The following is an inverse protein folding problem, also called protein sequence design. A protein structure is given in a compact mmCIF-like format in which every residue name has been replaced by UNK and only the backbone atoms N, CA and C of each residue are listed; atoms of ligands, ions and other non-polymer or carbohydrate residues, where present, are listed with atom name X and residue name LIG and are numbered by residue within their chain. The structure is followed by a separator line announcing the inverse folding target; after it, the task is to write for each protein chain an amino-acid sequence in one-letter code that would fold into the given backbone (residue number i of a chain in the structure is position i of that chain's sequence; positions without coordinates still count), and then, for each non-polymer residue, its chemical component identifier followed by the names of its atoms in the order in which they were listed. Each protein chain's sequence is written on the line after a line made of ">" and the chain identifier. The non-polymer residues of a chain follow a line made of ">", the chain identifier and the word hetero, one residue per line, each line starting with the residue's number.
data_IF_164434467617
#
_entry.id   IF_164434467617
#
_cell.length_a   1.000
_cell.length_b   1.000
_cell.length_c   1.000
_cell.angle_alpha   90.00
_cell.angle_beta   90.00
_cell.angle_gamma   90.00
#
_symmetry.space_group_name_H-M   'P 1'
#
loop_
_entity.id
_entity.type
_entity.pdbx_description
1 polymer ?
#
# COMPACT_ATOMS: atom_id res chain seq x y z
N UNK A 1 -11.50 -13.20 -27.30
CA UNK A 1 -9.85 -13.17 -27.58
C UNK A 1 -9.80 -14.49 -27.33
N UNK A 2 -10.05 -15.39 -26.68
CA UNK A 2 -10.13 -17.14 -25.94
C UNK A 2 -10.49 -17.71 -27.11
N UNK A 3 -12.05 -17.67 -27.85
CA UNK A 3 -12.51 -18.10 -28.44
C UNK A 3 -12.12 -17.58 -30.00
N UNK A 4 -11.60 -16.61 -30.22
CA UNK A 4 -10.74 -16.24 -31.55
C UNK A 4 -9.50 -16.70 -31.75
N UNK A 5 -8.93 -17.48 -30.28
CA UNK A 5 -7.53 -17.72 -30.95
C UNK A 5 -6.71 -16.54 -31.06
N UNK A 6 -6.61 -15.32 -30.65
CA UNK A 6 -6.19 -14.25 -30.59
C UNK A 6 -5.59 -13.77 -29.35
N UNK A 7 -4.19 -14.57 -29.42
CA UNK A 7 -3.49 -14.64 -28.07
C UNK A 7 -2.74 -12.95 -27.99
N UNK A 8 -2.42 -11.81 -28.74
CA UNK A 8 -2.17 -10.79 -27.91
C UNK A 8 -3.30 -9.73 -27.79
N UNK A 9 -4.84 -9.84 -28.23
CA UNK A 9 -5.50 -9.17 -27.69
C UNK A 9 -6.20 -9.62 -26.29
N UNK A 10 -6.07 -11.20 -26.37
CA UNK A 10 -6.07 -11.57 -24.59
C UNK A 10 -5.27 -11.14 -23.46
N UNK A 11 -4.10 -11.27 -24.23
CA UNK A 11 -2.91 -10.83 -22.90
C UNK A 11 -2.82 -9.79 -23.04
N UNK A 12 -3.52 -8.78 -23.72
CA UNK A 12 -3.71 -6.70 -23.70
C UNK A 12 -4.94 -6.88 -22.51
N UNK A 13 -5.73 -7.69 -22.80
CA UNK A 13 -6.91 -7.47 -21.87
C UNK A 13 -7.24 -8.29 -20.58
N UNK A 14 -5.66 -8.70 -20.08
CA UNK A 14 -5.47 -9.71 -19.34
C UNK A 14 -4.46 -8.84 -18.55
N UNK A 15 -3.75 -7.98 -18.91
CA UNK A 15 -2.82 -7.36 -18.38
C UNK A 15 -3.93 -5.66 -17.82
N UNK A 16 -4.63 -5.57 -18.38
CA UNK A 16 -6.01 -4.55 -18.35
C UNK A 16 -6.84 -4.83 -16.65
N UNK A 17 -7.11 -6.18 -16.82
CA UNK A 17 -7.58 -6.90 -15.93
C UNK A 17 -6.83 -7.05 -14.03
N UNK A 18 -5.93 -7.46 -14.65
CA UNK A 18 -4.74 -7.07 -13.43
C UNK A 18 -4.95 -5.80 -12.72
N UNK A 19 -4.79 -4.85 -13.59
CA UNK A 19 -5.21 -3.52 -12.68
C UNK A 19 -6.17 -3.29 -11.71
N UNK A 20 -7.17 -3.53 -12.56
CA UNK A 20 -8.19 -4.00 -12.10
C UNK A 20 -8.98 -4.90 -10.43
N UNK A 21 -8.13 -5.82 -10.58
CA UNK A 21 -8.03 -6.71 -9.38
C UNK A 21 -7.09 -6.48 -8.42
N UNK A 22 -5.74 -5.52 -9.03
CA UNK A 22 -4.87 -4.90 -7.68
C UNK A 22 -5.86 -4.47 -7.05
N UNK A 23 -6.80 -2.99 -7.89
CA UNK A 23 -7.29 -1.74 -6.99
C UNK A 23 -8.55 -2.65 -6.17
N UNK A 24 -9.20 -4.04 -6.49
CA UNK A 24 -10.00 -4.50 -5.63
C UNK A 24 -9.47 -5.36 -4.37
N UNK A 25 -8.11 -5.60 -4.42
CA UNK A 25 -7.53 -6.35 -3.35
C UNK A 25 -8.11 -8.16 -3.80
N UNK A 26 -8.36 -8.60 -5.21
CA UNK A 26 -8.08 -9.75 -5.38
C UNK A 26 -7.22 -10.40 -5.94
N UNK A 27 -6.09 -10.30 -4.62
CA UNK A 27 -4.58 -10.96 -5.00
C UNK A 27 -4.36 -12.32 -6.04
N UNK A 28 -5.57 -13.06 -5.38
CA UNK A 28 -5.65 -14.74 -5.76
C UNK A 28 -5.88 -14.62 -7.31
N UNK A 29 -6.69 -13.75 -7.42
CA UNK A 29 -7.02 -13.98 -9.23
C UNK A 29 -6.30 -13.05 -10.06
N UNK A 30 -5.38 -12.23 -9.55
CA UNK A 30 -4.39 -11.16 -10.10
C UNK A 30 -3.37 -12.20 -10.55
N UNK A 31 -2.53 -13.08 -9.50
CA UNK A 31 -1.70 -14.32 -9.41
C UNK A 31 -2.36 -15.15 -10.78
N UNK A 32 -3.16 -15.64 -10.71
CA UNK A 32 -4.09 -16.38 -11.54
C UNK A 32 -4.40 -16.08 -13.19
N UNK A 33 -4.65 -14.56 -12.87
CA UNK A 33 -4.67 -14.41 -14.75
C UNK A 33 -3.23 -14.04 -15.26
N UNK A 34 -2.17 -13.78 -14.19
CA UNK A 34 -0.86 -13.50 -15.03
C UNK A 34 -0.42 -14.44 -14.91
N UNK A 35 -0.47 -15.72 -14.21
CA UNK A 35 0.46 -16.81 -14.76
C UNK A 35 -0.41 -17.39 -15.86
N UNK A 36 -1.76 -17.50 -16.35
CA UNK A 36 -2.26 -17.43 -17.52
C UNK A 36 -1.34 -16.59 -19.16
N UNK A 37 -1.30 -15.27 -18.18
CA UNK A 37 -0.27 -14.43 -19.68
C UNK A 37 1.36 -15.16 -19.56
N UNK A 38 1.98 -16.03 -18.43
CA UNK A 38 3.36 -16.54 -18.35
C UNK A 38 2.90 -17.71 -19.68
N UNK A 39 2.09 -18.47 -19.28
CA UNK A 39 1.58 -19.61 -20.43
C UNK A 39 1.41 -19.14 -21.86
N UNK A 40 0.61 -17.96 -21.83
CA UNK A 40 0.57 -18.07 -23.17
C UNK A 40 1.92 -17.09 -24.13
N UNK A 41 2.55 -16.37 -22.79
CA UNK A 41 4.27 -15.92 -23.35
C UNK A 41 4.88 -17.14 -23.89
N UNK A 42 5.40 -18.70 -22.75
CA UNK A 42 5.74 -19.13 -23.31
C UNK A 42 5.44 -20.02 -24.15
N UNK A 43 4.45 -20.12 -25.01
CA UNK A 43 3.89 -20.62 -26.14
C UNK A 43 3.97 -19.60 -27.41
N UNK A 44 3.87 -18.40 -27.25
CA UNK A 44 3.76 -17.36 -28.29
C UNK A 44 4.86 -16.20 -28.24
N UNK A 45 5.78 -16.65 -28.12
CA UNK A 45 7.05 -15.86 -27.60
C UNK A 45 7.30 -15.05 -29.27
N UNK A 46 6.58 -15.30 -30.40
CA UNK A 46 6.81 -14.82 -31.36
C UNK A 46 5.74 -13.36 -31.04
N UNK A 47 4.53 -13.71 -30.51
CA UNK A 47 3.85 -12.36 -30.42
C UNK A 47 4.17 -11.32 -29.08
N UNK A 48 3.95 -12.31 -28.35
CA UNK A 48 3.91 -11.16 -27.02
C UNK A 48 5.13 -11.08 -26.55
N UNK A 49 5.59 -9.94 -26.15
CA UNK A 49 7.02 -9.29 -25.97
C UNK A 49 7.34 -9.68 -24.37
N UNK A 50 8.47 -10.71 -23.59
CA UNK A 50 8.53 -10.42 -22.48
C UNK A 50 8.61 -8.84 -21.61
N UNK A 51 9.00 -7.97 -22.49
CA UNK A 51 9.36 -6.90 -21.95
C UNK A 51 8.06 -5.66 -21.60
N UNK A 52 6.66 -6.41 -21.91
CA UNK A 52 5.21 -5.54 -21.80
C UNK A 52 4.77 -6.24 -20.88
N UNK A 53 5.11 -7.54 -20.00
CA UNK A 53 4.72 -8.32 -19.05
C UNK A 53 5.56 -7.80 -17.57
N UNK A 54 6.72 -7.28 -18.05
CA UNK A 54 7.60 -7.11 -16.66
C UNK A 54 7.37 -6.11 -15.51
N UNK A 55 6.49 -4.63 -15.97
CA UNK A 55 5.67 -3.89 -14.93
C UNK A 55 4.66 -4.94 -13.86
N UNK A 56 3.73 -5.64 -14.43
CA UNK A 56 2.83 -6.22 -13.78
C UNK A 56 3.37 -7.34 -13.27
N UNK A 57 4.62 -7.77 -13.45
CA UNK A 57 5.19 -8.95 -12.73
C UNK A 57 5.50 -8.35 -11.72
N UNK A 58 6.39 -7.52 -11.75
CA UNK A 58 6.37 -6.61 -10.28
C UNK A 58 5.35 -6.40 -9.06
N UNK A 59 4.40 -5.97 -9.82
CA UNK A 59 2.81 -5.75 -9.08
C UNK A 59 2.01 -7.52 -8.69
N UNK A 60 2.59 -8.20 -9.49
CA UNK A 60 2.12 -9.48 -8.93
C UNK A 60 3.18 -10.45 -7.98
N UNK A 61 4.48 -10.13 -8.15
CA UNK A 61 5.49 -10.21 -7.10
C UNK A 61 4.76 -9.75 -5.66
N UNK A 62 4.58 -8.86 -5.64
CA UNK A 62 4.09 -8.04 -4.83
C UNK A 62 2.74 -8.69 -4.15
N UNK A 63 1.93 -8.82 -4.82
CA UNK A 63 0.43 -9.65 -4.55
C UNK A 63 0.95 -10.82 -3.82
N UNK A 64 2.18 -11.33 -3.86
CA UNK A 64 2.41 -12.74 -3.47
C UNK A 64 2.69 -12.94 -1.84
N UNK A 65 2.74 -11.44 -1.17
CA UNK A 65 3.45 -11.44 0.16
C UNK A 65 1.95 -10.83 0.76
N UNK A 66 1.12 -10.60 0.27
CA UNK A 66 -0.31 -10.24 0.75
C UNK A 66 -1.23 -11.68 1.17
N UNK A 67 -0.60 -12.47 0.23
CA UNK A 67 -1.33 -14.14 0.39
C UNK A 67 -0.73 -15.02 1.85
N UNK A 68 -1.31 -15.52 2.81
CA UNK A 68 -0.52 -15.70 4.14
C UNK A 68 -0.30 -17.28 3.64
N UNK A 69 -1.02 -17.72 2.88
CA UNK A 69 -0.84 -19.32 2.61
C UNK A 69 0.26 -19.58 1.43
N UNK A 70 0.93 -18.84 0.93
CA UNK A 70 2.03 -19.06 0.07
C UNK A 70 3.41 -18.75 1.25
N UNK A 71 3.89 -19.97 1.14
CA UNK A 71 5.44 -19.85 1.89
C UNK A 71 6.24 -18.95 1.22
N UNK A 72 7.23 -18.02 2.47
CA UNK A 72 8.15 -17.59 1.81
C UNK A 72 9.25 -17.81 0.94
N UNK A 73 9.25 -19.35 0.86
CA UNK A 73 9.94 -19.77 -0.19
C UNK A 73 9.83 -19.68 -1.54
N UNK A 74 8.10 -19.96 -1.74
CA UNK A 74 7.82 -19.41 -3.10
C UNK A 74 7.88 -18.03 -3.59
N UNK A 75 7.50 -17.32 -2.18
CA UNK A 75 7.50 -15.58 -2.62
C UNK A 75 8.75 -15.60 -3.48
N UNK A 76 10.03 -15.73 -2.53
CA UNK A 76 11.10 -15.65 -2.80
C UNK A 76 11.63 -16.09 -4.59
N UNK A 77 11.08 -17.67 -4.97
CA UNK A 77 11.21 -18.01 -6.02
C UNK A 77 10.93 -17.21 -7.14
N UNK A 78 9.78 -16.45 -6.78
CA UNK A 78 8.94 -15.78 -7.76
C UNK A 78 9.93 -14.38 -7.58
N UNK A 79 10.26 -13.93 -6.81
CA UNK A 79 11.02 -12.39 -7.19
C UNK A 79 12.81 -13.09 -7.56
N UNK A 80 13.13 -14.50 -7.73
CA UNK A 80 13.95 -14.62 -8.32
C UNK A 80 13.60 -14.92 -9.57
N UNK A 81 12.78 -15.38 -10.16
CA UNK A 81 12.32 -15.30 -11.80
C UNK A 81 12.55 -13.69 -12.52
N UNK A 82 11.35 -13.24 -11.84
CA UNK A 82 11.44 -11.83 -12.12
C UNK A 82 12.56 -11.31 -11.93
N UNK A 83 13.70 -11.31 -10.97
CA UNK A 83 14.98 -10.62 -11.07
C UNK A 83 15.76 -11.43 -12.46
N UNK A 84 15.51 -12.48 -13.07
CA UNK A 84 16.11 -13.32 -13.93
C UNK A 84 15.61 -12.30 -15.18
N UNK A 85 14.30 -12.19 -15.34
CA UNK A 85 13.71 -11.63 -16.46
C UNK A 85 13.82 -10.37 -16.62
N UNK A 86 14.16 -9.23 -15.69
CA UNK A 86 14.52 -7.59 -15.95
C UNK A 86 16.12 -7.43 -16.13
N UNK A 87 16.74 -8.78 -15.60
CA UNK A 87 18.38 -8.51 -16.17
C UNK A 87 18.64 -9.34 -17.82
N UNK A 88 17.63 -9.94 -18.25
CA UNK A 88 17.75 -10.60 -19.54
C UNK A 88 17.05 -9.90 -20.65
N UNK A 89 16.38 -8.55 -20.24
CA UNK A 89 15.71 -7.57 -21.16
C UNK A 89 16.44 -6.12 -20.95
N UNK A 90 17.63 -6.33 -20.20
CA UNK A 90 18.97 -5.63 -19.94
C UNK A 90 18.83 -4.30 -19.56
N UNK A 91 17.72 -4.33 -18.15
CA UNK A 91 17.12 -3.42 -16.81
C UNK A 91 18.06 -3.68 -15.54
N UNK A 92 18.15 -2.40 -14.78
CA UNK A 92 18.79 -2.83 -13.25
C UNK A 92 18.37 -3.28 -12.41
N UNK A 93 18.82 -3.71 -11.31
CA UNK A 93 17.91 -4.52 -10.13
C UNK A 93 16.82 -3.51 -9.51
N UNK A 94 17.37 -2.33 -9.67
CA UNK A 94 16.53 -0.94 -8.98
C UNK A 94 15.46 -1.95 -8.60
N UNK A 95 14.64 -1.77 -8.97
CA UNK A 95 13.21 -2.43 -9.04
C UNK A 95 12.77 -3.65 -8.25
N UNK A 96 14.03 -4.67 -8.19
CA UNK A 96 14.07 -5.86 -7.19
C UNK A 96 14.43 -5.57 -6.09
N UNK A 97 15.44 -4.65 -5.69
CA UNK A 97 15.69 -3.86 -4.67
C UNK A 97 14.88 -3.50 -3.80
N UNK A 98 14.26 -2.46 -4.58
CA UNK A 98 12.89 -1.42 -4.10
C UNK A 98 11.98 -2.75 -3.43
N UNK A 99 11.55 -3.63 -4.11
CA UNK A 99 10.56 -4.59 -3.27
C UNK A 99 11.45 -5.08 -2.06
N UNK A 100 12.54 -5.70 -2.51
CA UNK A 100 12.72 -6.09 -0.76
C UNK A 100 12.80 -5.31 0.19
N UNK A 101 13.17 -3.77 -0.14
CA UNK A 101 13.07 -3.11 0.92
C UNK A 101 12.03 -2.39 1.49
N UNK A 102 11.14 -2.28 0.60
CA UNK A 102 9.20 -2.25 1.25
C UNK A 102 9.23 -3.05 2.56
N UNK A 103 9.49 -4.62 1.75
CA UNK A 103 8.85 -5.96 2.86
C UNK A 103 9.70 -5.88 3.90
N UNK A 104 10.99 -5.38 3.73
CA UNK A 104 12.02 -5.77 4.82
C UNK A 104 11.52 -4.88 5.82
N UNK A 105 11.39 -3.61 5.36
CA UNK A 105 10.60 -2.14 6.49
C UNK A 105 9.51 -2.95 6.86
N UNK A 106 8.12 -3.41 6.61
CA UNK A 106 7.00 -3.84 7.04
C UNK A 106 7.13 -5.38 7.82
N UNK A 107 8.15 -5.90 7.30
CA UNK A 107 8.44 -6.75 8.24
C UNK A 107 9.52 -6.74 9.54
N UNK A 108 9.55 -5.35 9.66
CA UNK A 108 10.65 -4.39 11.00
C UNK A 108 11.98 -5.20 10.63
N UNK A 109 12.51 -5.59 9.79
CA UNK A 109 13.46 -6.22 9.46
C UNK A 109 15.00 -4.95 8.88
N UNK A 110 14.72 -3.67 9.60
CA UNK A 110 15.22 -2.89 9.21
C UNK A 110 16.75 -2.36 8.91
N UNK A 111 17.45 -3.85 8.84
CA UNK A 111 18.99 -3.47 8.86
C UNK A 111 19.03 -4.01 7.63
N UNK A 112 18.10 -4.97 6.95
CA UNK A 112 18.47 -5.56 5.64
C UNK A 112 17.56 -4.73 4.63
N UNK A 113 16.25 -3.96 5.11
CA UNK A 113 15.58 -3.17 4.32
C UNK A 113 16.66 -1.61 4.03
N UNK A 114 17.65 -1.15 4.91
CA UNK A 114 18.81 -0.04 4.85
C UNK A 114 19.51 -0.81 3.48
N UNK A 115 20.03 -1.75 3.72
CA UNK A 115 20.85 -2.81 2.83
C UNK A 115 20.32 -2.65 1.07
N UNK A 116 18.70 -3.16 1.66
CA UNK A 116 18.27 -3.18 -0.03
C UNK A 116 18.04 -1.71 -0.38
N UNK A 117 17.96 -0.63 0.45
CA UNK A 117 17.59 1.28 -0.01
C UNK A 117 19.06 1.34 -0.91
N UNK A 118 20.32 0.69 -0.07
CA UNK A 118 21.45 1.50 -0.49
C UNK A 118 22.04 0.60 -1.38
N UNK A 119 21.97 -0.45 -1.88
CA UNK A 119 21.69 -1.34 -3.40
C UNK A 119 20.56 -0.37 -4.40
N UNK A 120 19.28 -0.26 -4.23
CA UNK A 120 18.52 0.19 -5.11
C UNK A 120 18.57 1.47 -5.45
N UNK A 121 19.67 2.53 -4.26
CA UNK A 121 20.71 3.46 -4.73
C UNK A 121 21.58 3.50 -5.27
N UNK A 122 22.46 2.71 -5.73
CA UNK A 122 23.59 2.36 -6.44
C UNK A 122 23.25 1.69 -7.81
N UNK A 123 21.81 1.39 -7.71
CA UNK A 123 21.75 1.07 -9.49
C UNK A 123 20.68 2.82 -10.15
N UNK A 124 21.42 2.08 -11.32
CA UNK A 124 20.56 3.34 -12.54
C UNK A 124 18.84 2.87 -12.39
N UNK A 125 18.27 4.35 -12.56
CA UNK A 125 16.95 4.19 -13.19
C UNK A 125 16.83 3.63 -14.57
N UNK A 126 15.67 3.56 -14.35
CA UNK A 126 15.15 3.03 -15.43
C UNK A 126 13.40 2.73 -16.31
N UNK A 127 13.19 2.04 -16.84
CA UNK A 127 11.57 2.01 -17.28
C UNK A 127 11.07 0.84 -16.00
N UNK A 128 11.65 0.14 -15.42
CA UNK A 128 10.99 -0.58 -14.39
C UNK A 128 10.89 0.24 -13.10
N UNK A 129 11.28 1.35 -13.34
CA UNK A 129 11.83 2.23 -11.81
C UNK A 129 10.58 3.25 -11.46
N UNK A 130 9.91 4.13 -10.29
CA UNK A 130 9.36 5.31 -10.26
C UNK A 130 9.76 5.94 -8.87
N UNK A 131 10.28 7.17 -9.53
CA UNK A 131 10.72 8.04 -8.46
C UNK A 131 10.05 8.31 -7.10
N UNK A 132 8.79 8.35 -7.89
CA UNK A 132 7.78 9.00 -6.68
C UNK A 132 7.29 7.67 -6.09
N UNK A 133 7.24 6.49 -6.17
CA UNK A 133 7.00 5.28 -5.19
C UNK A 133 8.14 5.15 -4.40
N UNK A 134 9.55 4.98 -5.29
CA UNK A 134 10.57 4.72 -4.52
C UNK A 134 10.45 5.79 -3.16
N UNK A 135 10.89 7.14 -3.23
CA UNK A 135 10.22 8.25 -2.25
C UNK A 135 9.29 8.17 -1.46
N UNK A 136 8.26 7.18 -1.98
CA UNK A 136 7.31 7.12 -0.91
C UNK A 136 7.68 5.53 -0.22
N UNK A 137 8.26 5.02 -0.74
CA UNK A 137 8.60 3.54 0.29
C UNK A 137 10.00 4.30 1.11
N UNK A 138 10.70 4.80 0.62
CA UNK A 138 11.79 5.30 1.61
C UNK A 138 11.57 5.92 2.96
N UNK A 139 9.92 6.87 2.86
CA UNK A 139 9.87 7.65 3.41
C UNK A 139 8.94 6.55 4.96
N UNK A 140 8.67 5.78 4.54
CA UNK A 140 8.37 4.62 5.58
C UNK A 140 9.58 4.11 6.42
N UNK A 141 10.41 3.49 5.68
CA UNK A 141 11.47 3.48 6.16
C UNK A 141 12.26 3.94 7.87
N UNK A 142 12.45 5.63 6.65
CA UNK A 142 12.98 6.92 7.83
C UNK A 142 11.78 6.75 9.39
N UNK A 143 10.43 7.18 8.47
CA UNK A 143 9.44 6.98 9.53
C UNK A 143 9.31 5.98 11.05
N UNK A 144 9.54 5.32 10.38
CA UNK A 144 9.54 3.39 11.31
C UNK A 144 10.87 3.87 11.74
N UNK A 145 11.61 4.20 11.70
CA UNK A 145 13.06 4.24 12.32
C UNK A 145 13.26 5.56 13.40
N UNK A 146 12.42 6.27 13.12
CA UNK A 146 12.03 7.30 14.18
C UNK A 146 12.95 8.57 13.58
N UNK A 147 13.26 8.57 12.33
CA UNK A 147 13.87 9.51 11.19
C UNK A 147 13.00 10.62 10.47
N UNK A 148 12.54 11.20 11.44
CA UNK A 148 11.26 12.24 10.91
C UNK A 148 11.95 13.52 10.27
N UNK A 149 13.11 13.91 10.76
CA UNK A 149 13.62 15.39 9.92
C UNK A 149 14.54 14.79 8.64
N UNK A 150 15.08 13.61 8.38
CA UNK A 150 15.63 12.90 7.26
C UNK A 150 14.23 12.39 6.62
N UNK A 151 13.21 11.81 7.01
CA UNK A 151 11.98 11.69 6.29
C UNK A 151 11.57 12.67 5.56
N UNK A 152 11.15 13.84 5.78
CA UNK A 152 10.53 14.99 5.53
C UNK A 152 11.34 15.64 4.73
N UNK A 153 13.04 15.81 4.89
CA UNK A 153 13.90 16.25 3.75
C UNK A 153 13.57 15.57 2.41
N UNK A 154 13.86 13.82 2.89
CA UNK A 154 14.26 13.35 1.49
C UNK A 154 12.27 13.37 0.57
N UNK A 155 11.62 13.53 1.40
CA UNK A 155 10.51 13.37 0.84
C UNK A 155 9.74 15.11 0.28
N UNK A 156 10.50 15.98 -0.03
CA UNK A 156 10.41 17.31 -0.47
C UNK A 156 9.88 17.22 -1.80
N UNK A 157 10.86 16.28 -2.98
CA UNK A 157 10.22 16.12 -4.08
C UNK A 157 8.75 15.66 -4.55
N UNK A 158 8.19 14.52 -3.44
CA UNK A 158 6.59 14.37 -3.20
C UNK A 158 5.78 15.53 -2.79
N UNK A 159 6.63 16.57 -2.08
CA UNK A 159 5.58 17.31 -1.13
C UNK A 159 5.66 18.50 -2.52
N UNK A 160 6.63 18.94 -2.94
CA UNK A 160 6.15 19.99 -3.84
C UNK A 160 5.83 19.56 -5.41
N UNK A 161 4.92 18.51 -5.41
CA UNK A 161 4.53 17.85 -6.66
C UNK A 161 6.10 17.67 -7.63
N UNK A 162 7.14 17.82 -7.55
CA UNK A 162 8.18 17.81 -8.15
C UNK A 162 8.20 16.59 -9.55
N UNK A 163 8.42 15.26 -8.43
CA UNK A 163 7.64 14.26 -8.56
C UNK A 163 6.74 13.69 -8.66
N UNK A 164 5.46 13.27 -9.39
CA UNK A 164 4.24 12.72 -9.15
C UNK A 164 4.04 11.69 -9.67
N UNK A 165 3.24 10.29 -8.91
CA UNK A 165 2.81 9.07 -9.12
C UNK A 165 1.38 9.50 -8.67
N UNK A 166 0.53 8.35 -9.23
CA UNK A 166 -1.01 8.57 -8.95
C UNK A 166 -1.43 8.50 -7.21
N UNK A 167 -0.41 7.83 -6.44
CA UNK A 167 -0.74 7.32 -5.20
C UNK A 167 0.34 7.75 -4.00
N UNK A 168 1.79 8.30 -4.97
CA UNK A 168 2.56 8.62 -3.89
C UNK A 168 2.96 9.70 -2.97
N UNK A 169 2.29 11.08 -3.63
CA UNK A 169 1.91 11.99 -2.90
C UNK A 169 1.00 11.88 -1.99
N UNK A 170 -0.16 11.70 -2.19
CA UNK A 170 -1.36 11.75 -1.11
C UNK A 170 -1.00 10.49 0.34
N UNK A 171 -0.14 9.44 -0.28
CA UNK A 171 0.06 8.42 0.89
C UNK A 171 1.42 9.18 1.49
N UNK A 172 1.98 9.92 0.37
CA UNK A 172 3.20 11.09 1.86
C UNK A 172 2.80 12.12 2.83
N UNK A 173 1.76 12.43 1.96
CA UNK A 173 0.53 13.42 3.39
C UNK A 173 0.19 12.91 3.92
N UNK A 174 -0.99 12.02 3.80
CA UNK A 174 -1.11 10.81 4.69
C UNK A 174 -0.50 10.73 6.07
N UNK A 175 0.75 10.32 5.96
CA UNK A 175 1.56 9.67 6.66
C UNK A 175 2.50 10.96 7.53
N UNK A 176 3.07 11.76 6.74
CA UNK A 176 3.26 12.77 7.66
C UNK A 176 2.77 13.79 7.94
N UNK A 177 1.56 13.61 8.27
CA UNK A 177 0.33 14.54 9.05
C UNK A 177 0.57 13.85 10.66
N UNK A 178 0.69 12.48 10.48
CA UNK A 178 0.61 11.78 11.80
C UNK A 178 2.17 11.94 12.34
N UNK A 179 2.68 11.41 11.27
CA UNK A 179 4.33 11.71 12.55
C UNK A 179 4.25 13.11 12.61
N UNK A 180 4.26 13.79 11.82
CA UNK A 180 5.09 15.36 12.20
C UNK A 180 4.25 15.29 13.45
N UNK A 181 3.16 15.47 13.24
CA UNK A 181 2.19 15.64 15.19
C UNK A 181 2.98 14.71 15.83
N UNK A 182 3.26 13.80 15.70
CA UNK A 182 3.91 13.14 16.83
C UNK A 182 5.64 13.43 16.94
N UNK A 183 6.43 14.04 16.20
CA UNK A 183 7.05 13.81 16.09
C UNK A 183 7.04 15.83 17.00
N UNK A 184 6.16 16.31 17.62
CA UNK A 184 5.91 17.89 18.07
C UNK A 184 6.37 18.77 17.05
N UNK A 185 5.75 18.98 15.61
CA UNK A 185 5.94 19.58 14.53
C UNK A 185 4.85 19.80 13.81
N UNK A 186 3.94 20.47 14.68
CA UNK A 186 2.29 20.76 14.48
C UNK A 186 2.01 21.79 13.14
N UNK A 187 2.88 22.44 12.60
CA UNK A 187 2.84 23.35 11.54
C UNK A 187 2.95 22.33 10.29
N UNK A 188 4.09 21.96 10.02
CA UNK A 188 4.34 20.65 8.64
C UNK A 188 3.36 19.69 9.15
N UNK A 189 2.56 18.90 10.43
CA UNK A 189 1.60 18.32 10.62
C UNK A 189 -0.28 18.75 9.77
N UNK A 190 0.16 19.96 10.45
CA UNK A 190 -1.27 20.59 9.27
C UNK A 190 -1.03 21.06 8.23
N UNK A 191 0.24 21.60 7.65
CA UNK A 191 0.23 21.32 6.28
C UNK A 191 -0.21 20.53 5.57
N UNK A 192 0.70 19.03 5.85
CA UNK A 192 0.09 17.87 5.35
C UNK A 192 -1.08 17.39 5.74
N UNK A 193 -1.69 17.48 6.35
CA UNK A 193 -3.11 17.32 6.46
C UNK A 193 -3.97 18.48 5.73
N UNK A 194 -3.87 19.95 5.34
CA UNK A 194 -4.22 20.03 4.43
C UNK A 194 -4.56 19.74 2.38
N UNK A 195 -2.92 19.27 2.29
CA UNK A 195 -2.96 18.73 1.49
C UNK A 195 -3.37 17.38 1.35
N UNK A 196 -3.46 16.63 2.04
CA UNK A 196 -4.40 15.34 2.52
C UNK A 196 -5.42 15.45 1.78
N UNK A 197 -6.24 15.90 2.92
CA UNK A 197 -7.62 16.71 2.54
C UNK A 197 -8.47 17.05 1.47
N UNK A 198 -7.55 17.76 0.73
CA UNK A 198 -7.52 18.45 -0.86
C UNK A 198 -6.98 17.36 -1.53
N UNK A 199 -6.17 16.26 -1.46
CA UNK A 199 -5.99 15.06 -2.79
C UNK A 199 -7.17 14.16 -2.55
N UNK A 200 -7.76 13.97 -0.94
CA UNK A 200 -8.75 13.09 -0.68
C UNK A 200 -10.14 13.27 -1.55
N UNK A 201 -10.26 14.71 -1.85
CA UNK A 201 -11.72 15.38 -2.17
C UNK A 201 -12.15 14.59 -3.49
N UNK A 202 -13.49 14.02 -3.48
CA UNK A 202 -14.28 13.16 -4.57
C UNK A 202 -13.81 11.75 -4.24
N UNK A 203 -12.91 11.33 -3.57
CA UNK A 203 -12.51 10.37 -3.37
C UNK A 203 -13.18 9.15 -1.94
N UNK A 204 -14.49 9.62 -1.94
CA UNK A 204 -15.00 8.90 -0.60
C UNK A 204 -15.50 7.73 -0.77
N UNK A 205 -15.07 7.14 -1.98
CA UNK A 205 -15.65 5.79 -2.15
C UNK A 205 -14.50 4.86 -2.48
N UNK A 206 -13.53 5.26 -2.60
CA UNK A 206 -11.99 4.49 -2.99
C UNK A 206 -11.21 3.90 -1.99
N UNK A 207 -11.97 2.49 -1.83
CA UNK A 207 -11.30 1.80 -0.93
C UNK A 207 -9.84 1.36 -0.83
N UNK A 208 -9.43 1.69 -2.10
CA UNK A 208 -8.15 0.87 -1.86
C UNK A 208 -7.33 2.21 -1.36
N UNK A 209 -7.63 3.08 -0.49
CA UNK A 209 -6.81 4.07 0.36
C UNK A 209 -6.94 2.85 2.04
N UNK A 210 -7.75 2.34 2.17
CA UNK A 210 -7.67 1.78 3.48
C UNK A 210 -6.35 1.69 3.76
N UNK A 211 -5.41 0.96 3.39
CA UNK A 211 -3.94 1.25 3.44
C UNK A 211 -3.46 2.00 4.00
N UNK A 212 -3.50 2.86 3.92
CA UNK A 212 -3.05 4.89 4.36
C UNK A 212 -3.81 5.48 5.09
N UNK A 213 -5.12 5.23 5.66
CA UNK A 213 -6.13 5.48 6.35
C UNK A 213 -5.76 5.80 7.62
N UNK A 214 -5.44 5.01 8.40
CA UNK A 214 -5.06 4.50 9.97
C UNK A 214 -4.46 5.30 10.28
N UNK A 215 -3.32 6.05 9.85
CA UNK A 215 -2.31 6.93 10.53
C UNK A 215 -2.79 8.00 10.30
N UNK A 216 -3.63 8.68 9.36
CA UNK A 216 -4.86 9.51 9.21
C UNK A 216 -5.46 10.02 10.28
N UNK A 217 -6.43 8.60 10.48
CA UNK A 217 -7.19 8.60 11.46
C UNK A 217 -6.28 9.15 12.73
N UNK A 218 -5.47 8.33 13.12
CA UNK A 218 -4.24 8.60 14.37
C UNK A 218 -4.29 10.00 14.36
N UNK A 219 -3.93 10.74 13.34
CA UNK A 219 -3.70 12.22 13.35
C UNK A 219 -4.55 12.68 13.56
N UNK A 220 -5.97 12.57 13.47
CA UNK A 220 -7.76 13.30 13.73
C UNK A 220 -7.80 12.69 15.02
N UNK A 221 -7.68 11.71 15.30
CA UNK A 221 -7.88 11.41 17.06
C UNK A 221 -6.84 12.32 18.16
N UNK A 222 -5.73 12.87 17.46
CA UNK A 222 -5.10 13.63 18.25
C UNK A 222 -5.67 15.61 18.02
N UNK A 223 -6.15 15.31 16.86
CA UNK A 223 -6.05 16.64 16.93
C UNK A 223 -7.56 17.18 16.73
N UNK A 224 -8.33 16.91 16.12
CA UNK A 224 -9.93 16.74 15.93
C UNK A 224 -10.43 15.60 15.95
N UNK A 225 -10.69 15.07 17.15
CA UNK A 225 -11.48 13.32 17.35
C UNK A 225 -12.71 13.23 16.49
N UNK A 226 -13.70 14.47 16.48
CA UNK A 226 -14.81 14.13 15.85
C UNK A 226 -14.29 13.95 13.96
N UNK A 227 -13.90 14.47 13.71
CA UNK A 227 -13.30 14.17 12.21
C UNK A 227 -12.43 12.50 12.01
N UNK A 228 -11.63 12.70 13.16
CA UNK A 228 -10.90 10.97 13.16
C UNK A 228 -11.82 9.84 13.07
N UNK A 229 -13.24 10.30 14.00
CA UNK A 229 -14.27 9.18 13.42
C UNK A 229 -15.60 9.25 12.48
N UNK A 230 -15.20 10.70 12.02
CA UNK A 230 -15.71 10.23 10.20
C UNK A 230 -15.44 9.19 9.32
N UNK A 231 -13.77 9.97 9.87
CA UNK A 231 -12.69 8.68 8.48
C UNK A 231 -12.93 6.90 9.00
N UNK A 232 -12.57 6.99 10.42
CA UNK A 232 -12.61 5.64 10.69
C UNK A 232 -14.51 4.98 10.63
N UNK A 233 -15.68 5.39 10.65
CA UNK A 233 -16.71 4.95 10.18
C UNK A 233 -16.50 4.44 8.99
N UNK A 234 -16.25 5.38 7.64
CA UNK A 234 -16.01 4.41 6.51
C UNK A 234 -14.57 3.79 6.39
N UNK A 235 -13.93 3.46 6.88
CA UNK A 235 -12.90 3.17 6.67
C UNK A 235 -12.69 1.48 7.52
N UNK A 236 -13.68 1.73 8.39
CA UNK A 236 -14.44 0.04 9.22
C UNK A 236 -15.47 -0.52 8.46
N UNK A 237 -15.95 0.12 7.46
CA UNK A 237 -17.29 -0.26 6.61
C UNK A 237 -16.02 -1.44 5.44
N UNK A 238 -15.07 -0.21 4.92
CA UNK A 238 -13.83 -0.83 4.10
C UNK A 238 -13.00 -1.89 4.32
N UNK A 239 -13.32 -2.36 5.85
CA UNK A 239 -11.80 -3.21 6.71
C UNK A 239 -12.86 -4.74 5.58
N UNK A 240 -14.16 -4.32 5.78
CA UNK A 240 -15.14 -5.64 5.90
C UNK A 240 -14.93 -6.57 4.47
N UNK A 241 -14.30 -5.78 3.56
CA UNK A 241 -14.60 -6.31 2.51
C UNK A 241 -13.33 -6.54 1.66
N UNK A 242 -12.10 -6.06 2.50
CA UNK A 242 -10.83 -5.86 1.82
C UNK A 242 -10.10 -7.45 1.94
N UNK A 243 -8.63 -7.63 1.55
CA UNK A 243 -8.05 -8.55 1.76
C UNK A 243 -7.62 -8.81 3.09
N UNK A 244 -6.94 -9.89 3.81
CA UNK A 244 -6.12 -10.11 4.97
C UNK A 244 -5.37 -9.31 5.45
N UNK A 245 -4.31 -8.86 4.65
CA UNK A 245 -3.15 -8.11 4.74
C UNK A 245 -3.20 -6.48 4.79
N UNK A 246 -4.23 -6.64 4.31
CA UNK A 246 -5.08 -4.87 4.48
C UNK A 246 -5.67 -4.66 5.61
N UNK A 247 -6.41 -5.45 6.17
CA UNK A 247 -7.10 -5.48 7.32
C UNK A 247 -6.29 -5.78 8.24
N UNK A 248 -5.38 -6.50 8.17
CA UNK A 248 -4.37 -6.67 9.46
C UNK A 248 -3.82 -5.35 9.76
N UNK A 249 -3.10 -4.85 8.41
CA UNK A 249 -2.17 -3.32 8.87
C UNK A 249 -3.56 -2.24 9.41
N UNK A 250 -4.31 -2.32 8.46
CA UNK A 250 -5.80 -1.33 9.12
C UNK A 250 -6.00 -1.36 11.03
N UNK A 251 -5.80 -2.51 11.19
CA UNK A 251 -6.36 -3.53 12.40
C UNK A 251 -5.22 -3.12 13.64
N UNK A 252 -3.68 -2.59 12.85
CA UNK A 252 -2.38 -2.75 13.57
C UNK A 252 -2.60 -0.35 14.12
N UNK A 253 -2.85 0.31 12.72
CA UNK A 253 -3.02 1.37 13.04
C UNK A 253 -4.28 2.12 13.50
N UNK A 254 -5.33 1.00 13.54
CA UNK A 254 -6.57 1.44 14.78
C UNK A 254 -5.69 1.51 15.99
N UNK A 255 -4.87 0.25 16.27
CA UNK A 255 -4.76 0.14 17.62
C UNK A 255 -3.46 1.25 18.25
N UNK A 256 -2.96 1.61 17.42
CA UNK A 256 -2.18 2.58 17.81
C UNK A 256 -3.36 4.13 18.13
N UNK A 257 -4.09 4.54 16.54
CA UNK A 257 -4.99 5.46 16.75
C UNK A 257 -5.93 5.84 18.15
N UNK A 258 -6.34 4.06 18.61
CA UNK A 258 -7.50 4.45 19.46
C UNK A 258 -6.84 4.79 21.06
N UNK A 259 -5.24 4.76 20.90
CA UNK A 259 -4.52 5.43 22.27
C UNK A 259 -4.63 7.01 22.11
N UNK A 260 -4.96 7.27 21.18
CA UNK A 260 -5.23 9.23 21.64
C UNK A 260 -6.58 9.48 21.81
N UNK A 261 -7.87 8.40 21.60
CA UNK A 261 -9.44 8.87 22.20
C UNK A 261 -9.17 8.57 23.64
N UNK A 262 -9.69 9.51 24.15
CA UNK A 262 -10.02 9.37 25.56
C UNK A 262 -11.23 9.47 25.96
N UNK A 263 -12.39 9.47 25.00
CA UNK A 263 -14.08 8.94 25.81
C UNK A 263 -13.79 8.06 26.11
N UNK A 264 -14.45 7.59 26.94
CA UNK A 264 -15.43 5.52 27.20
C UNK A 264 -15.43 5.43 25.59
N UNK A 265 -16.76 6.30 25.51
CA UNK A 265 -17.71 5.40 24.66
C UNK A 265 -18.04 7.05 23.17
N UNK A 266 -18.04 6.10 21.95
CA UNK A 266 -18.65 7.13 20.77
C UNK A 266 -19.61 6.58 20.41
N UNK A 267 -20.16 7.63 18.91
CA UNK A 267 -21.19 7.49 18.69
C UNK A 267 -21.07 7.07 17.19
N UNK A 268 -21.45 6.08 16.27
CA UNK A 268 -21.02 5.40 15.27
C UNK A 268 -21.81 4.96 14.15
N UNK A 269 -21.60 5.42 13.09
CA UNK A 269 -23.23 4.46 12.16
C UNK A 269 -21.98 3.58 11.47
N UNK A 270 -21.83 2.37 11.95
CA UNK A 270 -21.29 1.39 11.41
C UNK A 270 -22.43 -0.05 10.95
N UNK A 271 -22.05 -0.23 9.67
CA UNK A 271 -22.89 -1.71 9.18
C UNK A 271 -23.79 -2.87 10.07
N UNK A 272 -24.21 -2.91 9.73
CA UNK A 272 -24.94 -4.20 10.58
C UNK A 272 -24.03 -5.94 10.43
N UNK A 273 -22.99 -5.36 8.99
CA UNK A 273 -21.99 -6.90 9.22
C UNK A 273 -21.12 -6.40 10.43
N UNK A 274 -20.62 -5.29 10.92
CA UNK A 274 -19.74 -5.34 11.76
C UNK A 274 -19.77 -6.46 12.64
N UNK A 275 -19.02 -6.81 12.98
CA UNK A 275 -18.81 -7.95 14.19
C UNK A 275 -19.55 -7.21 15.81
N UNK A 276 -19.05 -6.25 15.62
CA UNK A 276 -19.73 -5.73 17.38
C UNK A 276 -20.59 -4.42 17.03
N UNK A 277 -21.45 -4.38 15.94
CA UNK A 277 -23.14 -3.91 15.62
C UNK A 277 -23.73 -3.56 16.33
N UNK A 278 -23.95 -2.04 17.03
CA UNK A 278 -25.22 -2.03 17.99
C UNK A 278 -25.98 -0.86 17.23
N UNK A 279 -27.46 -1.33 17.17
CA UNK A 279 -28.33 -0.32 16.85
C UNK A 279 -28.78 0.60 17.38
N UNK A 280 -28.02 1.10 18.58
CA UNK A 280 -28.50 2.24 19.42
C UNK A 280 -26.58 2.93 19.03
N UNK A 281 -26.12 2.95 18.18
CA UNK A 281 -24.52 3.42 17.68
C UNK A 281 -23.63 3.68 18.24
N UNK A 282 -24.00 3.25 19.89
CA UNK A 282 -23.09 3.61 21.06
C UNK A 282 -21.86 2.50 21.45
N UNK A 283 -20.68 2.95 20.72
CA UNK A 283 -19.70 1.81 20.55
C UNK A 283 -18.71 2.21 22.01
N UNK A 284 -18.33 0.99 22.64
CA UNK A 284 -16.68 0.98 23.80
C UNK A 284 -15.70 1.56 23.43
N UNK A 285 -15.08 2.16 23.25
CA UNK A 285 -13.45 2.87 22.95
C UNK A 285 -12.81 1.52 23.10
N UNK A 286 -12.40 0.95 24.46
CA UNK A 286 -12.05 -0.05 24.92
C UNK A 286 -12.45 -1.48 24.30
N UNK A 287 -13.80 -1.52 23.77
CA UNK A 287 -13.69 -3.12 23.06
C UNK A 287 -13.37 -2.73 21.20
N UNK A 288 -13.67 -1.69 20.76
CA UNK A 288 -13.08 -1.59 19.83
C UNK A 288 -11.96 -1.64 19.78
N UNK A 289 -10.58 -1.14 20.31
CA UNK A 289 -9.46 -1.56 20.78
C UNK A 289 -9.28 -2.79 20.93
N UNK A 290 -9.99 -3.31 21.55
CA UNK A 290 -10.05 -4.92 21.53
C UNK A 290 -9.76 -5.63 20.61
N UNK A 291 -11.11 -5.23 19.72
CA UNK A 291 -11.83 -5.89 18.21
C UNK A 291 -10.68 -5.71 17.20
N UNK A 292 -9.66 -4.50 17.29
CA UNK A 292 -8.80 -4.38 16.45
C UNK A 292 -7.35 -5.43 16.99
N UNK A 293 -7.15 -5.25 17.83
CA UNK A 293 -6.29 -5.90 18.18
C UNK A 293 -6.37 -7.56 18.09
N UNK A 294 -7.41 -8.24 17.77
CA UNK A 294 -7.43 -9.71 17.65
C UNK A 294 -7.44 -9.94 16.76
N UNK A 295 -7.78 -8.56 15.26
CA UNK A 295 -7.56 -9.03 13.71
C UNK A 295 -6.04 -9.45 13.27
#
# INVERSE_FOLDING_TARGET
>A
ADENEDVEWATEMRLDLIYELNLLSADTEEIAVFSKILDDYENHKDVIKEDDLLWKYKWIWSSTFDIPEIPMEQVEAVGEDYKTRILRNGYSLRSYYQRWSVECTWMRQYDKAKEYIDKMLAEKMDDQSCEACELNFMLDYYLETGKFDEAYSRAQPLINKQVTCYEANLRAYLKLAYYAQKAGKPDIAADMCTRAEEALAGREKDEYLLLYMGLFIAYYLMTNPERGWEYAERCIDWSLRTNTLKKYRFSCDMVEALKYEMRPEVHLALPEEFPLYRADGVYSVSELRRYFYQQ
#
